data_IF_504499721794
#
_entry.id   IF_504499721794
#
_cell.length_a   1.000
_cell.length_b   1.000
_cell.length_c   1.000
_cell.angle_alpha   90.00
_cell.angle_beta   90.00
_cell.angle_gamma   90.00
#
_symmetry.space_group_name_H-M   'P 1'
#
loop_
_entity.id
_entity.type
_entity.pdbx_description
1 polymer ?
#
# COMPACT_ATOMS: atom_id res chain seq x y z
N UNK A 1 -11.69 17.54 -8.91
CA UNK A 1 -11.28 15.97 -9.17
C UNK A 1 -10.66 15.59 -8.30
N UNK A 2 -11.01 13.73 -7.81
CA UNK A 2 -10.57 13.41 -6.77
C UNK A 2 -9.13 12.66 -7.36
N UNK A 3 -8.01 12.58 -5.97
CA UNK A 3 -6.45 12.19 -6.42
C UNK A 3 -6.36 10.72 -6.88
N UNK A 4 -6.00 10.42 -8.37
CA UNK A 4 -5.96 8.90 -8.60
C UNK A 4 -4.78 8.46 -7.94
N UNK A 5 -4.12 8.92 -7.12
CA UNK A 5 -2.89 7.63 -6.17
C UNK A 5 -2.77 8.74 -4.63
N UNK A 6 -2.70 7.77 -3.61
CA UNK A 6 -2.57 8.53 -2.45
C UNK A 6 -1.55 7.63 -1.27
N UNK A 7 -0.88 8.41 -1.27
CA UNK A 7 0.65 7.38 -0.71
C UNK A 7 0.54 8.01 1.30
N UNK A 8 -0.12 6.79 2.09
CA UNK A 8 0.18 7.18 3.30
C UNK A 8 1.55 6.81 3.98
N UNK A 9 2.27 7.54 4.64
CA UNK A 9 3.25 7.54 5.38
C UNK A 9 3.48 7.99 6.86
N UNK A 10 4.24 6.60 7.72
CA UNK A 10 4.04 6.72 9.17
C UNK A 10 5.11 5.99 10.04
N UNK A 11 4.99 6.29 11.05
CA UNK A 11 5.62 4.83 11.59
C UNK A 11 5.25 3.57 12.12
N UNK A 12 5.97 3.05 12.43
CA UNK A 12 5.28 1.10 12.31
C UNK A 12 4.26 1.82 14.11
N UNK A 13 3.44 0.57 13.69
CA UNK A 13 2.22 1.17 14.92
C UNK A 13 1.02 2.45 14.55
N UNK A 14 1.41 3.37 13.99
CA UNK A 14 0.73 4.64 13.32
C UNK A 14 -0.53 4.36 13.05
N UNK A 15 -1.13 3.61 12.41
CA UNK A 15 -2.68 3.04 11.72
C UNK A 15 -2.47 3.60 10.85
N UNK A 16 -1.69 3.21 9.80
CA UNK A 16 -1.23 3.25 8.40
C UNK A 16 -2.44 2.69 7.95
N UNK A 17 -2.46 1.73 7.56
CA UNK A 17 -3.11 0.57 7.52
C UNK A 17 -4.86 0.65 7.69
N UNK A 18 -4.82 0.86 8.90
CA UNK A 18 -6.36 1.00 9.46
C UNK A 18 -7.26 2.77 8.53
N UNK A 19 -5.96 3.52 8.22
CA UNK A 19 -6.56 4.45 7.90
C UNK A 19 -6.80 4.72 6.30
N UNK A 20 -5.77 3.77 5.63
CA UNK A 20 -5.74 3.40 4.13
C UNK A 20 -7.05 2.53 3.78
N UNK A 21 -7.36 1.98 4.93
CA UNK A 21 -8.75 0.45 4.40
C UNK A 21 -9.59 1.49 4.48
N UNK A 22 -10.32 2.73 5.39
CA UNK A 22 -11.28 3.54 5.86
C UNK A 22 -11.19 4.72 4.05
N UNK A 23 -10.01 4.86 3.98
CA UNK A 23 -9.76 5.71 2.58
C UNK A 23 -10.07 5.21 1.60
N UNK A 24 -10.09 3.84 1.21
CA UNK A 24 -10.47 2.77 0.13
C UNK A 24 -11.48 2.64 0.27
N UNK A 25 -12.07 2.26 1.20
CA UNK A 25 -13.73 2.11 1.26
C UNK A 25 -15.01 3.33 1.11
N UNK A 26 -13.93 4.56 1.58
CA UNK A 26 -15.15 6.02 1.08
C UNK A 26 -14.94 6.51 0.03
N UNK A 27 -13.77 6.33 -0.87
CA UNK A 27 -13.54 6.86 -1.82
C UNK A 27 -13.64 5.62 -3.47
N UNK A 28 -13.58 4.88 -3.25
CA UNK A 28 -13.71 3.02 -3.61
C UNK A 28 -12.45 3.10 -4.62
N UNK A 29 -11.29 3.52 -3.84
CA UNK A 29 -9.97 3.06 -4.49
C UNK A 29 -9.60 1.70 -4.13
N UNK A 30 -8.37 1.21 -4.98
CA UNK A 30 -8.23 0.01 -4.21
C UNK A 30 -7.02 0.36 -3.17
N UNK A 31 -6.82 -0.67 -1.73
CA UNK A 31 -5.83 -0.16 -1.13
C UNK A 31 -4.42 -1.76 -0.78
N UNK A 32 -3.80 -0.85 -1.28
CA UNK A 32 -2.29 -1.60 -1.50
C UNK A 32 -1.14 -1.45 -0.32
N UNK A 33 -1.35 -2.43 0.61
CA UNK A 33 0.15 -2.32 1.37
C UNK A 33 1.81 -2.44 0.76
N UNK A 34 2.82 -1.70 0.77
CA UNK A 34 3.47 -1.90 0.00
C UNK A 34 4.49 -3.16 0.42
N UNK A 35 4.38 -3.48 2.09
CA UNK A 35 5.12 -4.77 2.19
C UNK A 35 4.38 -6.09 1.21
N UNK A 36 3.51 -5.95 1.23
CA UNK A 36 2.87 -7.23 0.36
C UNK A 36 3.48 -7.17 -1.02
N UNK A 37 3.73 -6.27 -1.41
CA UNK A 37 4.71 -6.11 -2.76
C UNK A 37 6.21 -6.46 -3.11
N UNK A 38 6.90 -6.18 -1.62
CA UNK A 38 8.19 -6.51 -1.52
C UNK A 38 8.74 -7.07 -1.18
N UNK A 39 7.65 -8.07 0.11
CA UNK A 39 8.03 -9.03 0.80
C UNK A 39 7.44 -10.81 0.57
N UNK A 40 8.08 -11.61 -0.35
CA UNK A 40 7.57 -13.00 0.01
C UNK A 40 7.48 -13.55 1.37
N UNK A 41 6.46 -14.45 1.66
CA UNK A 41 6.81 -15.53 3.09
C UNK A 41 8.22 -15.95 2.95
N UNK A 42 8.41 -15.56 4.44
CA UNK A 42 9.41 -15.62 5.33
C UNK A 42 10.56 -14.15 5.28
N UNK A 43 10.12 -13.14 4.31
CA UNK A 43 10.87 -11.59 4.13
C UNK A 43 11.75 -11.90 3.58
N UNK A 44 11.56 -12.32 2.09
CA UNK A 44 12.18 -12.45 1.38
C UNK A 44 12.11 -11.95 0.67
N UNK A 45 12.88 -10.86 -0.16
CA UNK A 45 13.05 -9.45 -0.83
C UNK A 45 12.27 -10.13 -2.47
N UNK A 46 11.69 -9.79 -2.77
CA UNK A 46 10.46 -9.50 -4.08
C UNK A 46 11.73 -9.71 -5.13
N UNK A 47 12.23 -10.38 -6.24
CA UNK A 47 12.95 -9.94 -7.07
C UNK A 47 13.04 -9.60 -8.38
N UNK A 48 11.78 -9.11 -8.35
CA UNK A 48 11.33 -8.04 -9.16
C UNK A 48 10.83 -6.38 -8.50
N UNK A 49 12.11 -5.28 -9.12
CA UNK A 49 11.50 -4.19 -8.37
C UNK A 49 10.23 -3.73 -9.72
N UNK A 50 10.14 -4.41 -10.58
CA UNK A 50 8.97 -3.76 -10.96
C UNK A 50 7.38 -3.76 -10.83
N UNK A 51 7.34 -4.75 -9.44
CA UNK A 51 5.76 -4.86 -9.28
C UNK A 51 5.01 -2.64 -8.63
N UNK A 52 5.81 -2.55 -8.86
CA UNK A 52 5.44 -1.07 -8.51
C UNK A 52 4.45 -0.35 -9.51
N UNK A 53 4.91 -0.72 -10.97
CA UNK A 53 4.77 0.30 -12.43
C UNK A 53 3.18 0.00 -12.40
N UNK A 54 2.47 -1.16 -11.69
CA UNK A 54 0.94 -1.00 -11.62
C UNK A 54 0.21 -0.32 -10.76
N UNK A 55 0.56 -0.11 -9.32
CA UNK A 55 -0.29 0.53 -8.41
C UNK A 55 -0.43 2.12 -8.76
#
# INVERSE_FOLDING_TARGET
>A
MLPNKIMIIGTSGSGKTTLGRRISASLGHPHTDLDDLFWLPGWVRHPDDHVIKNI
#
